data_IF_412710617148
#
_entry.id   IF_412710617148
#
_cell.length_a   1.000
_cell.length_b   1.000
_cell.length_c   1.000
_cell.angle_alpha   90.00
_cell.angle_beta   90.00
_cell.angle_gamma   90.00
#
_symmetry.space_group_name_H-M   'P 1'
#
loop_
_entity.id
_entity.type
_entity.pdbx_description
1 polymer ?
#
# COMPACT_ATOMS: atom_id res chain seq x y z
N UNK A 1 -36.30 -4.46 28.91
CA UNK A 1 -35.58 -3.53 27.59
C UNK A 1 -34.07 -3.85 27.39
N UNK A 2 -34.12 -4.57 26.19
CA UNK A 2 -32.68 -5.09 25.67
C UNK A 2 -32.06 -3.81 24.89
N UNK A 3 -31.06 -2.95 25.03
CA UNK A 3 -29.96 -2.20 24.38
C UNK A 3 -29.30 -2.50 23.47
N UNK A 4 -30.21 -2.41 21.99
CA UNK A 4 -28.81 -2.64 20.73
C UNK A 4 -28.09 -1.69 20.62
N UNK A 5 -27.06 -2.01 20.90
CA UNK A 5 -25.58 -1.21 20.78
C UNK A 5 -25.78 -1.92 19.08
N UNK A 6 -26.14 -0.51 18.35
CA UNK A 6 -25.78 -0.32 17.18
C UNK A 6 -24.61 -0.59 16.85
N UNK A 7 -23.45 -1.47 16.52
CA UNK A 7 -21.66 -1.14 15.98
C UNK A 7 -21.69 -0.48 14.94
N UNK A 8 -21.17 0.84 15.20
CA UNK A 8 -20.67 2.03 13.93
C UNK A 8 -19.08 1.01 13.53
N UNK A 9 -19.12 0.30 12.69
CA UNK A 9 -18.23 0.30 12.23
C UNK A 9 -17.59 1.45 11.10
N UNK A 10 -16.75 2.59 11.58
CA UNK A 10 -16.08 3.42 11.00
C UNK A 10 -15.01 3.12 10.13
N UNK A 11 -15.05 2.29 8.91
CA UNK A 11 -14.06 2.06 8.50
C UNK A 11 -13.07 3.00 7.84
N UNK A 12 -12.40 3.92 8.72
CA UNK A 12 -11.13 4.57 8.59
C UNK A 12 -10.06 3.97 7.97
N UNK A 13 -9.80 4.32 6.27
CA UNK A 13 -8.55 3.83 6.02
C UNK A 13 -7.52 5.02 5.73
N UNK A 14 -7.01 4.81 7.18
CA UNK A 14 -5.46 5.94 7.40
C UNK A 14 -4.35 5.41 6.72
N UNK A 15 -4.34 5.76 5.14
CA UNK A 15 -3.28 5.78 4.23
C UNK A 15 -2.55 7.28 4.55
N UNK A 16 -1.58 6.88 5.32
CA UNK A 16 -0.27 8.04 5.83
C UNK A 16 0.36 8.10 4.86
N UNK A 17 0.62 8.47 3.74
CA UNK A 17 1.72 8.97 3.03
C UNK A 17 2.46 10.10 3.32
N UNK A 18 3.12 9.35 3.86
CA UNK A 18 4.40 10.37 5.03
C UNK A 18 5.35 10.76 3.82
N UNK A 19 5.19 11.91 3.50
CA UNK A 19 6.29 12.53 2.44
C UNK A 19 7.69 12.88 3.35
N UNK A 20 8.18 11.93 3.70
CA UNK A 20 9.42 13.00 4.84
C UNK A 20 10.74 13.81 3.85
N UNK A 21 10.39 14.84 3.71
CA UNK A 21 11.64 16.00 2.71
C UNK A 21 12.43 15.85 3.89
N UNK A 22 13.38 14.86 3.88
CA UNK A 22 14.69 14.98 5.09
C UNK A 22 15.33 15.99 3.88
N UNK A 23 15.43 17.45 4.04
CA UNK A 23 16.30 18.25 3.76
C UNK A 23 18.38 18.16 4.55
N UNK A 24 18.62 16.79 3.33
CA UNK A 24 20.20 16.70 3.37
C UNK A 24 20.44 17.60 2.31
N UNK A 25 21.78 18.25 2.45
CA UNK A 25 22.57 18.54 1.38
C UNK A 25 23.27 17.62 0.45
N UNK A 26 22.77 16.60 0.26
CA UNK A 26 23.39 15.76 -0.95
C UNK A 26 22.47 16.12 -2.12
N UNK A 27 23.18 16.60 -2.90
CA UNK A 27 22.61 16.41 -4.21
C UNK A 27 21.79 15.02 -4.82
N UNK A 28 20.66 15.47 -4.79
CA UNK A 28 19.92 14.65 -5.64
C UNK A 28 20.28 14.73 -6.67
N UNK A 29 20.41 13.34 -7.88
CA UNK A 29 20.96 13.44 -8.94
C UNK A 29 19.37 14.22 -9.79
N UNK A 30 19.60 15.24 -10.37
CA UNK A 30 18.41 15.69 -11.21
C UNK A 30 18.00 14.66 -12.24
N UNK A 31 16.82 13.80 -11.71
CA UNK A 31 16.37 13.27 -12.33
C UNK A 31 15.46 13.69 -13.27
N UNK A 32 15.87 13.78 -14.36
CA UNK A 32 14.33 14.64 -15.27
C UNK A 32 13.67 12.76 -15.68
N UNK A 33 12.18 13.08 -15.15
CA UNK A 33 11.12 12.36 -15.12
C UNK A 33 11.09 11.67 -16.76
N UNK A 34 11.32 11.11 -17.97
CA UNK A 34 11.60 11.22 -19.29
C UNK A 34 10.37 11.52 -19.81
N UNK A 35 9.02 12.18 -19.05
CA UNK A 35 7.76 11.96 -19.37
C UNK A 35 7.22 13.40 -19.38
N UNK A 36 8.64 13.97 -19.20
CA UNK A 36 7.99 15.87 -19.30
C UNK A 36 7.75 16.37 -18.08
N UNK A 37 7.51 17.95 -17.73
CA UNK A 37 7.15 18.51 -16.40
C UNK A 37 5.53 17.61 -16.40
N UNK A 38 5.25 17.69 -14.88
CA UNK A 38 4.37 17.32 -14.01
C UNK A 38 2.86 18.03 -14.48
N UNK A 39 1.68 17.58 -14.86
CA UNK A 39 0.98 17.86 -15.01
C UNK A 39 0.42 19.14 -14.12
N UNK A 40 -0.46 19.79 -14.42
CA UNK A 40 -0.88 21.01 -13.33
C UNK A 40 -1.73 20.56 -11.87
N UNK A 41 -1.84 21.57 -11.07
CA UNK A 41 -1.35 20.93 -9.69
C UNK A 41 -3.09 20.13 -9.16
N UNK A 42 -3.00 19.67 -7.83
CA UNK A 42 -3.47 19.25 -6.93
C UNK A 42 -5.54 19.58 -7.17
N UNK A 43 -6.26 18.57 -7.23
CA UNK A 43 -7.82 19.21 -7.27
C UNK A 43 -7.98 20.17 -5.55
N UNK A 44 -8.21 21.43 -5.67
CA UNK A 44 -8.95 21.87 -4.57
C UNK A 44 -9.98 21.39 -3.69
N UNK A 45 -9.52 22.12 -2.60
CA UNK A 45 -10.41 21.54 -1.60
C UNK A 45 -11.92 21.72 -1.60
N UNK A 46 -12.53 20.83 -1.93
CA UNK A 46 -14.14 20.95 -1.91
C UNK A 46 -14.52 20.53 -3.57
N UNK A 47 -13.78 20.01 -4.70
CA UNK A 47 -13.96 18.67 -5.74
C UNK A 47 -14.45 17.33 -5.29
N UNK A 48 -14.04 17.07 -3.50
CA UNK A 48 -13.96 15.62 -3.97
C UNK A 48 -15.44 14.83 -4.07
N UNK A 49 -15.21 13.96 -4.67
CA UNK A 49 -17.45 13.73 -4.30
C UNK A 49 -17.93 12.98 -3.38
N UNK A 50 -19.10 13.09 -2.70
CA UNK A 50 -19.42 12.25 -1.92
C UNK A 50 -19.15 11.45 -1.23
N UNK A 51 -18.93 11.53 0.01
CA UNK A 51 -18.49 10.33 0.91
C UNK A 51 -16.89 10.29 0.54
N UNK A 52 -16.24 11.19 -0.26
CA UNK A 52 -14.93 11.05 0.31
C UNK A 52 -14.22 12.63 0.54
N UNK A 53 -13.44 12.56 1.59
CA UNK A 53 -12.69 13.65 2.59
C UNK A 53 -11.50 13.57 2.52
N UNK A 54 -10.33 14.75 2.19
CA UNK A 54 -9.48 14.55 2.09
C UNK A 54 -8.91 16.03 2.79
N UNK A 55 -7.66 15.07 3.85
CA UNK A 55 -7.75 16.60 4.87
C UNK A 55 -5.88 16.55 5.46
N UNK A 56 -5.51 18.07 5.00
CA UNK A 56 -4.56 18.04 5.08
C UNK A 56 -3.86 17.95 6.45
N UNK A 57 -2.96 17.90 7.05
CA UNK A 57 -2.19 17.76 8.38
C UNK A 57 -0.53 17.97 8.93
N UNK A 58 -0.39 18.94 9.16
CA UNK A 58 1.19 19.59 9.75
C UNK A 58 1.15 18.86 11.53
N UNK A 59 2.50 17.91 11.04
CA UNK A 59 3.42 17.61 12.32
C UNK A 59 4.50 17.54 12.49
N UNK A 60 4.82 18.16 14.04
CA UNK A 60 6.16 18.69 14.26
C UNK A 60 7.24 17.13 14.94
N UNK A 61 7.89 16.87 13.54
CA UNK A 61 8.38 15.96 13.89
C UNK A 61 9.86 15.84 15.21
N UNK A 62 9.93 17.00 15.70
CA UNK A 62 11.11 17.65 16.87
C UNK A 62 12.69 18.02 15.65
N UNK A 63 13.26 18.93 16.28
CA UNK A 63 14.37 19.44 15.68
C UNK A 63 14.17 20.44 15.03
N UNK A 64 13.19 21.31 14.57
CA UNK A 64 12.57 22.50 13.53
C UNK A 64 11.80 21.59 12.38
N UNK A 65 11.94 20.21 12.51
CA UNK A 65 11.43 19.74 11.06
C UNK A 65 9.97 19.32 11.47
N UNK A 66 9.23 19.46 9.88
CA UNK A 66 8.10 19.74 10.43
C UNK A 66 7.61 18.48 8.82
N UNK A 67 6.44 17.71 9.36
CA UNK A 67 6.00 16.61 8.03
C UNK A 67 4.83 16.99 7.79
N UNK A 68 4.69 17.68 6.67
CA UNK A 68 2.98 17.92 5.48
C UNK A 68 2.37 15.99 5.31
N UNK A 69 1.34 16.15 5.81
CA UNK A 69 0.60 14.54 5.22
C UNK A 69 -0.47 15.13 4.86
N UNK A 70 -1.34 14.22 4.11
CA UNK A 70 -2.65 14.26 3.38
C UNK A 70 -3.49 12.79 3.95
N UNK A 71 -4.57 12.86 4.67
CA UNK A 71 -5.36 11.51 4.95
C UNK A 71 -6.75 11.71 4.22
N UNK A 72 -6.83 10.83 3.25
CA UNK A 72 -8.10 10.30 2.69
C UNK A 72 -8.93 9.57 3.40
N UNK A 73 -10.37 9.40 2.89
CA UNK A 73 -11.04 8.73 4.14
C UNK A 73 -12.59 8.83 3.03
N UNK A 74 -12.58 7.63 2.55
CA UNK A 74 -13.38 7.06 1.49
C UNK A 74 -14.18 6.06 2.53
N UNK A 75 -16.19 6.95 2.59
CA UNK A 75 -17.47 6.21 2.90
C UNK A 75 -17.75 5.44 1.59
N UNK A 76 -17.41 4.43 2.06
CA UNK A 76 -17.98 3.31 0.50
C UNK A 76 -20.02 2.85 1.08
N UNK A 77 -20.56 3.47 2.30
CA UNK A 77 -21.80 3.38 2.23
C UNK A 77 -22.40 4.35 1.82
N UNK A 78 -22.16 6.30 2.19
CA UNK A 78 -22.10 7.03 1.29
C UNK A 78 -22.19 7.18 0.23
N UNK A 79 -21.13 6.32 -0.22
CA UNK A 79 -21.36 6.60 -1.72
C UNK A 79 -20.45 5.20 -2.72
N UNK A 80 -21.56 4.21 -2.55
CA UNK A 80 -20.77 2.96 -3.68
C UNK A 80 -20.46 3.29 -4.76
N UNK A 81 -20.19 4.24 -5.75
CA UNK A 81 -19.34 4.79 -6.89
C UNK A 81 -17.95 4.53 -6.36
N UNK A 82 -17.86 4.92 -5.06
CA UNK A 82 -16.02 4.86 -5.07
C UNK A 82 -15.71 3.66 -5.20
N UNK A 83 -14.22 3.41 -5.09
CA UNK A 83 -13.63 2.07 -5.58
C UNK A 83 -12.12 2.47 -4.92
N UNK A 84 -11.67 1.03 -4.36
CA UNK A 84 -9.97 0.83 -4.64
C UNK A 84 -9.64 0.21 -5.60
N UNK A 85 -8.86 1.07 -6.32
CA UNK A 85 -7.93 0.12 -7.51
C UNK A 85 -6.36 0.42 -6.80
N UNK A 86 -5.87 -0.79 -7.12
CA UNK A 86 -4.18 -1.33 -7.23
C UNK A 86 -4.29 -1.13 -8.75
N UNK A 87 -3.26 -0.09 -9.12
CA UNK A 87 -2.52 0.27 -10.34
C UNK A 87 -1.41 -0.15 -10.58
N UNK A 88 -0.66 -1.39 -11.61
CA UNK A 88 -0.01 -1.78 -12.04
C UNK A 88 0.61 -1.20 -13.69
N UNK A 89 1.73 -0.52 -13.70
CA UNK A 89 2.31 0.05 -15.14
C UNK A 89 3.24 -0.66 -15.58
N UNK A 90 3.59 -1.11 -16.71
CA UNK A 90 4.91 -1.32 -16.87
C UNK A 90 6.17 -0.40 -17.36
N UNK A 91 5.46 0.69 -17.36
CA UNK A 91 6.47 1.90 -17.09
C UNK A 91 6.34 3.16 -15.55
N UNK A 92 7.19 3.06 -14.93
CA UNK A 92 7.17 4.38 -14.20
C UNK A 92 6.75 5.46 -14.88
N UNK A 93 5.94 6.12 -14.05
CA UNK A 93 5.25 7.46 -13.66
C UNK A 93 4.93 7.71 -12.12
N UNK A 94 5.49 9.35 -12.09
CA UNK A 94 4.89 9.89 -11.53
C UNK A 94 3.34 9.67 -10.57
N UNK A 95 2.81 9.64 -9.32
CA UNK A 95 1.21 9.52 -8.77
C UNK A 95 0.48 11.19 -9.78
N UNK A 96 0.89 12.31 -9.92
CA UNK A 96 -0.25 13.27 -10.67
C UNK A 96 -0.19 12.60 -11.88
N UNK A 97 0.92 12.16 -12.85
CA UNK A 97 0.86 11.21 -14.60
C UNK A 97 -0.55 10.59 -14.10
N UNK A 98 -0.39 9.13 -13.34
CA UNK A 98 -1.13 8.30 -13.01
C UNK A 98 -2.77 8.53 -12.92
N UNK A 99 -2.81 9.55 -12.24
CA UNK A 99 -4.36 10.81 -11.63
C UNK A 99 -4.33 10.83 -12.93
N UNK A 100 -3.48 11.64 -13.34
CA UNK A 100 -4.52 12.49 -15.26
C UNK A 100 -4.82 11.24 -16.20
N UNK A 101 -4.14 9.89 -16.32
CA UNK A 101 -4.46 8.97 -17.28
C UNK A 101 -5.12 8.31 -17.32
N UNK A 102 -5.55 8.04 -15.58
CA UNK A 102 -6.90 7.19 -15.15
C UNK A 102 -7.88 7.23 -15.41
N UNK A 103 -8.30 8.21 -16.25
CA UNK A 103 -10.19 8.37 -16.85
C UNK A 103 -9.67 8.25 -18.30
N UNK A 104 -8.25 8.33 -19.01
CA UNK A 104 -8.30 7.65 -20.63
C UNK A 104 -8.33 6.29 -20.52
N UNK A 105 -8.36 5.33 -19.62
CA UNK A 105 -8.19 3.88 -19.34
C UNK A 105 -10.12 3.80 -19.16
N UNK A 106 -10.80 4.29 -19.48
CA UNK A 106 -12.26 3.83 -18.88
C UNK A 106 -12.86 2.99 -17.56
N UNK A 107 -11.60 3.69 -16.52
CA UNK A 107 -12.04 2.71 -15.34
C UNK A 107 -12.42 4.09 -14.33
N UNK A 108 -13.41 4.99 -14.78
CA UNK A 108 -13.55 6.19 -14.07
C UNK A 108 -13.02 7.55 -13.49
N UNK A 109 -13.41 8.21 -13.21
CA UNK A 109 -12.18 9.40 -12.72
C UNK A 109 -11.20 9.21 -11.11
N UNK A 110 -10.04 9.20 -11.26
CA UNK A 110 -9.38 8.80 -10.03
C UNK A 110 -9.63 10.44 -9.37
N UNK A 111 -9.94 10.00 -8.34
CA UNK A 111 -10.10 10.91 -6.93
C UNK A 111 -8.63 11.28 -5.90
N UNK A 112 -8.13 10.02 -5.72
CA UNK A 112 -7.21 10.07 -5.07
C UNK A 112 -5.93 9.34 -5.44
N UNK A 113 -4.65 9.42 -5.52
CA UNK A 113 -3.79 8.61 -6.07
C UNK A 113 -2.55 8.89 -5.32
N UNK A 114 -1.83 7.95 -4.98
CA UNK A 114 -0.87 7.40 -3.76
C UNK A 114 0.44 6.20 -4.34
N UNK A 115 1.57 6.49 -3.69
CA UNK A 115 2.21 5.35 -3.92
C UNK A 115 1.94 4.30 -2.82
N UNK A 116 2.10 2.86 -3.44
CA UNK A 116 2.44 1.75 -2.74
C UNK A 116 2.74 0.72 -3.03
N UNK A 117 3.77 0.62 -2.00
CA UNK A 117 4.67 -0.68 -1.88
C UNK A 117 5.98 -0.61 -2.35
N UNK A 118 7.12 -1.15 -1.95
CA UNK A 118 8.53 -1.04 -2.15
C UNK A 118 8.32 -1.01 -3.88
N UNK A 119 10.17 -0.08 -4.63
CA UNK A 119 9.94 -0.42 -5.64
C UNK A 119 11.80 -1.07 -5.81
N UNK A 120 12.18 -1.54 -6.82
CA UNK A 120 13.58 -1.03 -7.21
C UNK A 120 13.73 -1.10 -8.70
N UNK A 121 14.43 -0.09 -9.38
CA UNK A 121 14.96 -0.24 -10.96
C UNK A 121 14.20 -0.73 -11.66
N UNK A 122 12.83 0.10 -11.47
CA UNK A 122 11.41 -0.18 -12.01
C UNK A 122 10.14 -0.98 -11.76
N UNK A 123 10.66 -2.20 -10.98
CA UNK A 123 10.21 -3.17 -10.66
C UNK A 123 9.44 -2.63 -9.13
N UNK A 124 8.26 -3.53 -8.96
CA UNK A 124 7.59 -4.18 -7.16
C UNK A 124 8.19 -4.83 -6.68
N UNK A 125 8.43 -4.48 -5.22
CA UNK A 125 8.94 -5.79 -4.64
C UNK A 125 7.86 -5.55 -3.62
N UNK A 126 6.81 -5.25 -4.12
CA UNK A 126 5.92 -5.68 -3.53
C UNK A 126 4.77 -6.60 -3.48
N UNK A 127 3.49 -6.81 -3.02
CA UNK A 127 2.43 -7.99 -3.63
C UNK A 127 1.65 -6.47 -4.46
N UNK A 128 1.15 -6.83 -5.76
CA UNK A 128 0.13 -5.95 -6.29
C UNK A 128 -0.33 -7.05 -7.00
N UNK A 129 -1.75 -6.67 -6.86
CA UNK A 129 -3.19 -7.50 -7.34
C UNK A 129 -3.76 -6.55 -7.62
N UNK A 130 -4.35 -6.53 -8.85
CA UNK A 130 -5.46 -6.15 -9.78
C UNK A 130 -6.22 -6.84 -10.68
N UNK A 131 -7.75 -6.61 -10.25
CA UNK A 131 -8.65 -7.34 -10.88
C UNK A 131 -8.47 -9.10 -10.45
N UNK A 132 -7.98 -9.32 -8.96
CA UNK A 132 -7.64 -10.63 -8.72
C UNK A 132 -5.90 -11.22 -9.28
N UNK A 133 -5.92 -10.40 -10.48
CA UNK A 133 -4.56 -11.34 -10.77
C UNK A 133 -3.12 -10.58 -10.42
N UNK A 134 -2.71 -11.51 -9.45
CA UNK A 134 -1.52 -11.41 -9.11
C UNK A 134 -0.32 -10.93 -10.41
N UNK A 135 0.42 -9.25 -10.22
CA UNK A 135 1.05 -8.47 -10.60
C UNK A 135 1.97 -8.22 -11.00
N UNK A 136 2.74 -8.58 -9.45
CA UNK A 136 3.87 -8.30 -8.33
C UNK A 136 4.05 -9.17 -7.33
N UNK A 137 4.83 -9.69 -7.06
CA UNK A 137 4.63 -11.01 -6.09
C UNK A 137 5.63 -10.30 -4.73
N UNK A 138 5.42 -10.66 -3.52
CA UNK A 138 6.30 -10.69 -2.47
C UNK A 138 6.83 -11.76 -2.21
N UNK A 139 7.96 -11.82 -2.43
CA UNK A 139 9.07 -13.13 -1.99
C UNK A 139 10.71 -12.81 -2.21
N UNK A 140 10.71 -11.43 -1.98
CA UNK A 140 12.08 -10.95 -1.71
C UNK A 140 13.00 -11.77 -1.15
N UNK A 141 14.41 -11.41 -0.99
CA UNK A 141 15.02 -11.86 0.06
C UNK A 141 15.97 -10.24 0.26
N UNK A 142 16.31 -10.38 1.55
CA UNK A 142 17.40 -9.64 2.10
C UNK A 142 18.40 -9.93 2.83
N UNK A 143 19.70 -8.93 2.93
CA UNK A 143 20.69 -9.83 3.26
C UNK A 143 20.96 -9.12 5.42
N UNK A 144 20.91 -9.62 5.80
CA UNK A 144 21.02 -9.22 7.57
C UNK A 144 22.17 -9.64 8.08
N UNK A 145 23.30 -8.86 8.44
CA UNK A 145 24.05 -9.86 9.53
C UNK A 145 25.02 -10.56 8.61
N UNK A 146 24.75 -10.94 7.46
CA UNK A 146 25.13 -11.75 6.68
C UNK A 146 24.47 -13.02 6.77
N UNK A 147 23.08 -13.05 6.83
CA UNK A 147 22.30 -13.88 6.77
C UNK A 147 21.18 -13.59 5.47
N UNK A 148 20.89 -14.47 4.76
CA UNK A 148 19.76 -14.24 3.76
C UNK A 148 17.97 -14.12 5.07
N UNK A 149 17.57 -13.64 4.84
CA UNK A 149 16.09 -13.17 5.35
C UNK A 149 15.24 -13.17 4.34
N UNK A 150 13.80 -13.67 4.88
CA UNK A 150 12.53 -13.84 3.81
C UNK A 150 11.50 -12.63 4.76
N UNK A 151 11.69 -11.74 4.63
CA UNK A 151 10.80 -10.72 5.04
C UNK A 151 9.03 -10.47 4.65
N UNK A 152 8.30 -11.39 5.50
CA UNK A 152 7.09 -11.27 5.03
C UNK A 152 6.67 -9.99 5.61
N UNK A 153 5.95 -9.38 4.78
CA UNK A 153 5.61 -8.16 5.09
C UNK A 153 3.54 -7.62 4.97
N UNK A 154 3.25 -6.51 5.46
CA UNK A 154 2.30 -5.98 5.00
C UNK A 154 1.43 -5.95 3.84
N UNK A 155 0.59 -6.52 3.76
CA UNK A 155 -0.21 -5.93 2.17
C UNK A 155 -2.01 -5.73 2.68
N UNK A 156 -2.39 -4.87 2.21
CA UNK A 156 -4.00 -4.17 1.98
C UNK A 156 -4.41 -4.42 1.28
N UNK A 157 -5.40 -4.90 0.97
CA UNK A 157 -6.43 -5.59 -0.04
C UNK A 157 -8.01 -5.41 -0.15
N UNK A 158 -8.89 -5.77 -0.85
CA UNK A 158 -10.18 -5.56 -1.20
C UNK A 158 -10.38 -7.43 -1.61
N UNK A 159 -11.13 -7.75 -0.99
CA UNK A 159 -12.10 -9.45 -1.27
C UNK A 159 -12.68 -8.83 -2.49
N UNK A 160 -13.17 -10.06 -2.95
CA UNK A 160 -14.36 -9.85 -3.87
C UNK A 160 -15.63 -9.56 -3.61
N UNK A 161 -16.11 -9.82 -1.85
CA UNK A 161 -17.55 -9.13 -1.31
C UNK A 161 -16.99 -7.98 -0.72
N UNK A 162 -15.81 -7.39 -1.13
CA UNK A 162 -15.89 -5.94 -1.12
C UNK A 162 -15.47 -5.56 0.08
N UNK A 163 -15.61 -6.41 1.13
CA UNK A 163 -14.45 -6.25 2.48
C UNK A 163 -12.96 -5.66 2.36
N UNK A 164 -12.66 -4.94 3.29
CA UNK A 164 -10.95 -4.92 3.49
C UNK A 164 -10.20 -5.37 4.23
N UNK A 165 -8.98 -6.41 4.20
CA UNK A 165 -8.19 -7.16 4.86
C UNK A 165 -6.98 -6.84 4.72
N UNK A 166 -5.93 -6.72 5.73
CA UNK A 166 -4.55 -6.14 6.10
C UNK A 166 -3.82 -7.81 6.53
N UNK A 167 -3.33 -8.05 5.81
CA UNK A 167 -2.31 -9.27 6.35
C UNK A 167 -1.10 -8.99 5.83
N UNK A 168 0.06 -10.36 7.47
CA UNK A 168 1.31 -9.90 6.96
C UNK A 168 1.51 -11.31 5.29
N UNK A 169 1.85 -10.80 4.39
CA UNK A 169 1.92 -11.74 3.23
C UNK A 169 2.97 -12.38 2.54
N UNK A 170 3.42 -13.53 2.45
CA UNK A 170 4.64 -13.94 1.14
C UNK A 170 4.20 -14.69 0.07
N UNK A 171 4.32 -14.36 -0.80
CA UNK A 171 4.32 -15.16 -2.19
C UNK A 171 4.91 -16.27 -2.01
N UNK A 172 4.32 -17.41 -1.61
CA UNK A 172 4.70 -18.64 -1.75
C UNK A 172 5.12 -19.74 -2.71
N UNK A 173 6.67 -19.93 -2.81
CA UNK A 173 7.07 -21.01 -4.15
C UNK A 173 6.69 -22.26 -4.46
N UNK A 174 6.52 -22.88 -3.22
CA UNK A 174 5.49 -24.34 -3.31
C UNK A 174 3.87 -24.09 -4.02
N UNK A 175 3.63 -23.19 -3.48
CA UNK A 175 1.83 -23.05 -4.65
C UNK A 175 2.16 -21.69 -5.61
N UNK A 176 3.29 -21.69 -6.61
CA UNK A 176 3.05 -20.90 -7.43
C UNK A 176 2.99 -19.38 -7.54
N UNK A 177 3.70 -18.91 -6.67
CA UNK A 177 4.28 -17.63 -5.93
C UNK A 177 2.38 -16.87 -5.70
N UNK A 178 1.61 -17.72 -5.33
CA UNK A 178 0.51 -17.30 -4.71
C UNK A 178 0.65 -16.80 -3.28
N UNK A 179 -0.22 -15.09 -2.90
CA UNK A 179 -0.48 -14.93 -2.06
C UNK A 179 -0.80 -15.31 -0.54
N UNK A 180 0.52 -15.83 0.71
CA UNK A 180 -0.47 -16.17 1.68
C UNK A 180 0.00 -15.23 2.88
N UNK A 181 -1.23 -15.29 3.26
CA UNK A 181 -1.71 -14.67 4.95
C UNK A 181 -0.81 -15.28 5.75
N UNK A 182 -0.41 -14.81 6.58
CA UNK A 182 0.02 -15.44 8.02
C UNK A 182 0.11 -14.48 9.05
N UNK A 183 -0.43 -15.42 10.62
CA UNK A 183 -0.80 -14.90 11.89
C UNK A 183 0.44 -13.46 12.32
N UNK A 184 1.69 -13.65 11.82
CA UNK A 184 2.30 -12.55 12.00
C UNK A 184 3.49 -12.02 11.35
N UNK A 185 4.72 -11.31 11.79
CA UNK A 185 5.55 -11.29 10.45
C UNK A 185 6.77 -12.39 10.44
N UNK A 186 6.25 -13.73 10.99
CA UNK A 186 7.12 -14.63 11.63
C UNK A 186 8.30 -14.56 12.41
N UNK A 187 9.15 -15.08 12.11
CA UNK A 187 10.77 -14.98 13.35
C UNK A 187 11.62 -13.85 11.87
N UNK A 188 11.03 -12.64 11.75
CA UNK A 188 11.86 -11.75 10.91
C UNK A 188 12.07 -10.45 12.40
N UNK A 189 12.64 -10.70 12.78
CA UNK A 189 12.89 -9.33 14.24
C UNK A 189 14.26 -8.84 14.02
N UNK A 190 14.18 -7.59 13.25
CA UNK A 190 15.62 -7.29 13.58
C UNK A 190 16.64 -6.95 14.86
N UNK A 191 15.01 -6.48 15.76
CA UNK A 191 15.66 -5.91 17.39
C UNK A 191 16.86 -7.57 18.24
N UNK A 192 15.93 -8.13 17.75
CA UNK A 192 16.66 -9.70 18.41
C UNK A 192 17.37 -10.49 17.61
N UNK A 193 17.49 -9.80 16.50
CA UNK A 193 18.56 -10.29 15.25
C UNK A 193 17.80 -12.30 14.70
N UNK A 194 16.72 -12.03 15.03
CA UNK A 194 15.73 -13.58 14.44
C UNK A 194 15.71 -13.66 13.06
N UNK A 195 15.66 -14.71 12.85
CA UNK A 195 15.05 -14.68 11.37
C UNK A 195 14.82 -15.91 10.90
N UNK A 196 14.00 -16.23 9.87
CA UNK A 196 13.80 -17.66 8.79
C UNK A 196 15.31 -17.85 8.30
N UNK A 197 15.05 -19.00 8.49
CA UNK A 197 16.79 -19.47 7.95
C UNK A 197 16.07 -20.36 6.59
N UNK A 198 14.77 -20.47 6.46
CA UNK A 198 14.12 -20.83 4.96
C UNK A 198 13.00 -19.35 4.53
N UNK A 199 12.38 -19.91 3.44
CA UNK A 199 11.22 -19.36 3.09
C UNK A 199 9.88 -19.91 3.51
N UNK A 200 8.96 -18.77 3.87
CA UNK A 200 7.65 -19.35 4.04
C UNK A 200 7.32 -20.41 3.17
N UNK A 201 5.87 -21.45 3.31
CA UNK A 201 5.61 -22.41 2.38
C UNK A 201 4.31 -22.41 2.95
N UNK A 202 3.34 -23.12 1.61
CA UNK A 202 1.55 -23.37 2.30
C UNK A 202 1.80 -24.10 3.25
N UNK A 203 2.50 -24.85 3.68
CA UNK A 203 2.65 -25.48 4.77
C UNK A 203 3.14 -24.93 6.44
N UNK A 204 3.84 -23.73 6.06
CA UNK A 204 4.30 -23.12 7.38
C UNK A 204 2.73 -22.85 8.12
N UNK A 205 2.51 -23.16 9.63
CA UNK A 205 2.06 -22.72 10.74
C UNK A 205 1.06 -21.11 10.38
N UNK A 206 -0.10 -21.46 10.39
CA UNK A 206 -1.03 -20.21 9.75
C UNK A 206 -0.84 -19.72 8.67
N UNK A 207 -0.32 -20.32 8.01
CA UNK A 207 -0.44 -19.89 6.29
C UNK A 207 -2.01 -20.33 6.01
N UNK A 208 -2.58 -19.25 5.55
CA UNK A 208 -4.08 -19.25 4.64
C UNK A 208 -3.97 -18.74 3.12
N UNK A 209 -4.39 -19.16 2.26
CA UNK A 209 -3.73 -18.64 0.99
C UNK A 209 -5.36 -17.51 0.87
N UNK A 210 -4.83 -16.43 0.58
CA UNK A 210 -5.21 -15.03 0.24
C UNK A 210 -5.35 -14.58 -1.26
N UNK A 211 -6.58 -14.31 -1.67
CA UNK A 211 -7.08 -13.77 -3.01
C UNK A 211 -7.69 -12.87 -2.80
N UNK A 212 -7.53 -11.35 -2.77
CA UNK A 212 -7.48 -10.37 -2.89
C UNK A 212 -7.96 -10.37 -4.49
N UNK A 213 -9.71 -9.19 -4.64
CA UNK A 213 -9.46 -8.50 -6.42
C UNK A 213 -8.60 -7.34 -6.16
N UNK A 214 -8.30 -6.16 -5.45
CA UNK A 214 -7.00 -5.55 -5.27
C UNK A 214 -6.41 -5.86 -4.19
N UNK A 215 -4.89 -5.42 -4.33
CA UNK A 215 -4.48 -5.53 -2.97
C UNK A 215 -3.14 -4.56 -3.46
N UNK A 216 -2.27 -4.24 -2.68
CA UNK A 216 -0.98 -3.60 -2.63
C UNK A 216 0.09 -3.89 -1.26
N UNK A 217 1.41 -4.48 -1.72
CA UNK A 217 2.12 -4.48 -0.31
C UNK A 217 2.33 -3.20 0.15
N UNK A 218 3.23 -3.09 1.26
CA UNK A 218 3.60 -1.97 1.81
C UNK A 218 4.53 -2.22 2.88
N UNK A 219 5.04 -1.24 3.68
CA UNK A 219 5.96 -1.76 4.81
C UNK A 219 5.57 -2.56 6.09
N UNK A 220 6.11 -2.31 7.24
CA UNK A 220 5.35 -2.99 8.40
C UNK A 220 4.11 -2.82 8.60
N UNK A 221 3.37 -3.57 9.51
CA UNK A 221 1.99 -3.55 10.37
C UNK A 221 1.87 -2.38 11.30
N UNK A 222 1.56 -1.60 11.31
CA UNK A 222 1.74 -0.53 12.59
C UNK A 222 0.23 -0.71 13.55
N UNK A 223 -1.24 -0.62 12.67
CA UNK A 223 -2.15 -1.45 13.39
C UNK A 223 -2.44 -2.32 12.54
N UNK A 224 -3.24 -3.22 13.60
CA UNK A 224 -4.57 -4.01 12.84
C UNK A 224 -5.81 -3.99 13.46
#
# INVERSE_FOLDING_TARGET
MKLKILGFALLAVCVCAVCCMCGSDSKTPDYEFPDGPDPDPDPQPGDYPAGLTVTEFTDDLGGGKQCLGFVAVADLKANPKLRFNAVHLPQQKTPSRIHAEFASANRGTACVTINAGYWWAGNSLSLLVTGGAVKSIENQTVTRNNQTVYPVRSSFGQMSSGKFETHWIYCVLDDGNKPYAFPSALDNDERTNTYMSAPPTSKTPGAALWTPQEAVGGGPMLVR
#
